data_IF_376145756956
#
_entry.id   IF_376145756956
#
_cell.length_a   1.000
_cell.length_b   1.000
_cell.length_c   1.000
_cell.angle_alpha   90.00
_cell.angle_beta   90.00
_cell.angle_gamma   90.00
#
_symmetry.space_group_name_H-M   'P 1'
#
loop_
_entity.id
_entity.type
_entity.pdbx_description
1 polymer ?
#
# COMPACT_ATOMS: atom_id res chain seq x y z
N UNK A 1 11.70 50.58 -55.45
CA UNK A 1 10.42 50.18 -54.68
C UNK A 1 9.30 49.43 -54.76
N UNK A 2 9.84 48.80 -53.54
CA UNK A 2 9.25 47.86 -53.17
C UNK A 2 7.70 48.12 -52.93
N UNK A 3 6.86 46.94 -53.08
CA UNK A 3 5.17 46.90 -53.45
C UNK A 3 4.88 46.39 -52.20
N UNK A 4 4.53 47.25 -51.26
CA UNK A 4 3.43 47.47 -49.99
C UNK A 4 3.00 46.15 -49.62
N UNK A 5 2.52 44.94 -50.56
CA UNK A 5 2.41 43.67 -49.76
C UNK A 5 3.20 42.91 -49.10
N UNK A 6 4.66 42.94 -49.73
CA UNK A 6 5.87 42.46 -49.24
C UNK A 6 6.39 42.57 -48.15
N UNK A 7 6.08 44.02 -47.39
CA UNK A 7 6.37 44.59 -46.47
C UNK A 7 5.50 43.85 -45.06
N UNK A 8 4.38 43.69 -45.77
CA UNK A 8 3.13 43.11 -44.44
C UNK A 8 3.56 41.61 -44.36
N UNK A 9 3.96 40.68 -45.34
CA UNK A 9 4.75 39.29 -45.28
C UNK A 9 5.35 39.23 -44.43
N UNK A 10 7.00 40.16 -44.85
CA UNK A 10 7.95 39.73 -44.09
C UNK A 10 7.45 40.60 -42.14
N UNK A 11 6.70 41.39 -42.04
CA UNK A 11 6.25 42.01 -40.73
C UNK A 11 5.41 40.50 -40.06
N UNK A 12 4.75 39.92 -40.96
CA UNK A 12 3.95 38.50 -40.53
C UNK A 12 5.45 37.62 -39.81
N UNK A 13 6.37 37.32 -40.66
CA UNK A 13 7.14 36.33 -40.44
C UNK A 13 8.12 36.61 -39.24
N UNK A 14 8.51 37.90 -39.17
CA UNK A 14 9.39 38.66 -38.22
C UNK A 14 8.62 38.59 -36.64
N UNK A 15 7.23 38.64 -36.65
CA UNK A 15 6.29 38.75 -35.41
C UNK A 15 6.17 36.96 -35.25
N UNK A 16 6.27 35.75 -35.94
CA UNK A 16 6.26 34.34 -35.84
C UNK A 16 7.17 33.68 -35.14
N UNK A 17 8.55 34.34 -35.25
CA UNK A 17 9.95 34.11 -34.75
C UNK A 17 10.16 34.51 -33.20
N UNK A 18 9.53 35.25 -32.77
CA UNK A 18 9.73 36.14 -31.84
C UNK A 18 8.65 35.28 -30.45
N UNK A 19 7.70 34.43 -31.26
CA UNK A 19 7.23 33.58 -30.15
C UNK A 19 7.77 32.02 -29.28
N UNK A 20 9.17 31.72 -29.92
CA UNK A 20 9.68 30.78 -29.47
C UNK A 20 10.34 31.08 -28.34
N UNK A 21 10.08 31.38 -27.14
CA UNK A 21 10.61 31.56 -26.04
C UNK A 21 10.85 29.72 -25.02
N UNK A 22 11.93 29.20 -24.72
CA UNK A 22 12.00 28.13 -24.25
C UNK A 22 11.66 28.22 -22.91
N UNK A 23 10.60 28.47 -22.23
CA UNK A 23 10.74 28.12 -20.51
C UNK A 23 11.70 27.31 -20.26
N UNK A 24 12.64 27.39 -19.76
CA UNK A 24 13.66 26.32 -19.00
C UNK A 24 13.07 26.80 -17.78
N UNK A 25 12.32 25.83 -17.02
CA UNK A 25 12.03 25.52 -15.57
C UNK A 25 13.43 25.48 -15.38
N UNK A 26 14.45 26.38 -14.62
CA UNK A 26 15.65 26.15 -14.01
C UNK A 26 14.71 25.27 -12.26
N UNK A 27 14.45 24.22 -12.67
CA UNK A 27 14.43 23.42 -11.40
C UNK A 27 15.66 23.72 -10.56
N UNK A 28 16.02 24.58 -9.44
CA UNK A 28 16.82 24.36 -8.61
C UNK A 28 16.83 23.06 -7.71
N UNK A 29 17.00 22.20 -8.51
CA UNK A 29 17.99 20.32 -7.66
C UNK A 29 18.35 20.93 -6.40
N UNK A 30 17.97 21.48 -5.23
CA UNK A 30 18.67 21.41 -3.99
C UNK A 30 18.98 19.86 -3.57
N UNK A 31 20.18 19.60 -3.55
CA UNK A 31 20.39 17.82 -2.85
C UNK A 31 20.29 17.95 -1.50
N UNK A 32 18.24 18.26 -1.30
CA UNK A 32 18.07 17.24 -0.14
C UNK A 32 18.03 15.89 -0.35
N UNK A 33 18.39 14.79 0.33
CA UNK A 33 17.97 13.85 0.38
C UNK A 33 16.76 13.72 0.54
N UNK A 34 15.57 13.36 -0.17
CA UNK A 34 14.32 12.94 -0.06
C UNK A 34 14.50 11.53 0.52
N UNK A 35 14.06 11.39 1.62
CA UNK A 35 13.92 9.85 1.87
C UNK A 35 11.93 9.99 1.66
N UNK A 36 11.75 9.77 0.65
CA UNK A 36 10.51 9.26 0.05
C UNK A 36 10.84 7.68 0.50
N UNK A 37 10.42 7.63 1.59
CA UNK A 37 9.83 6.29 2.65
C UNK A 37 8.57 5.70 1.79
N UNK A 38 8.73 5.23 0.57
CA UNK A 38 7.18 4.85 -0.49
C UNK A 38 6.55 3.82 1.13
N UNK A 39 5.89 4.17 1.69
CA UNK A 39 5.01 3.53 2.47
C UNK A 39 4.88 2.19 2.07
N UNK A 40 5.57 1.02 1.45
CA UNK A 40 4.46 0.41 0.82
C UNK A 40 3.22 -0.17 0.93
N UNK A 41 1.98 -0.25 -0.03
CA UNK A 41 1.12 -0.40 -0.56
C UNK A 41 0.36 -1.31 0.13
N UNK A 42 1.26 -2.57 0.31
CA UNK A 42 1.13 -3.56 0.81
C UNK A 42 1.05 -3.91 2.30
N UNK A 43 1.61 -2.71 2.67
CA UNK A 43 1.87 -3.22 4.77
C UNK A 43 0.40 -2.88 5.57
N UNK A 44 0.53 -3.32 7.35
CA UNK A 44 -0.28 -3.50 7.82
C UNK A 44 -0.64 -1.60 8.36
N UNK A 45 0.62 -1.43 8.17
CA UNK A 45 0.25 0.54 8.50
C UNK A 45 -0.39 1.37 7.08
N UNK A 46 -0.21 0.51 5.72
CA UNK A 46 -0.50 1.26 4.79
C UNK A 46 -2.95 0.91 4.81
N UNK A 47 -3.08 -0.40 5.09
CA UNK A 47 -4.23 -0.77 5.15
C UNK A 47 -4.73 0.00 6.47
N UNK A 48 -4.03 0.15 7.53
CA UNK A 48 -4.79 1.01 8.71
C UNK A 48 -4.29 2.56 8.70
N UNK A 49 -4.13 2.96 7.75
CA UNK A 49 -4.17 4.28 7.18
C UNK A 49 -5.47 4.42 6.44
N UNK A 50 -5.93 4.00 5.99
CA UNK A 50 -7.56 4.04 5.39
C UNK A 50 -7.74 4.63 4.25
N UNK A 51 -6.24 4.91 3.55
CA UNK A 51 -6.08 5.43 2.11
C UNK A 51 -6.61 4.49 1.08
N UNK A 52 -7.09 3.43 1.11
CA UNK A 52 -7.57 2.56 0.22
C UNK A 52 -8.69 1.90 0.86
N UNK A 53 -10.03 2.02 0.02
CA UNK A 53 -10.99 1.02 0.25
C UNK A 53 -10.56 -0.70 0.44
N UNK A 54 -11.03 -0.95 1.67
CA UNK A 54 -11.12 -2.38 1.75
C UNK A 54 -11.38 -3.24 1.05
N UNK A 55 -11.20 -4.41 -0.11
CA UNK A 55 -11.84 -6.31 -0.28
C UNK A 55 -13.25 -5.55 -0.14
N UNK A 56 -14.38 -6.06 -0.88
CA UNK A 56 -15.92 -6.02 0.16
C UNK A 56 -16.07 -7.58 0.04
N UNK A 57 -15.26 -8.58 0.39
CA UNK A 57 -15.15 -10.01 0.81
C UNK A 57 -14.79 -9.98 2.37
N UNK A 58 -14.06 -8.43 2.94
CA UNK A 58 -13.57 -8.56 4.09
C UNK A 58 -13.73 -6.86 4.54
N UNK A 59 -15.15 -6.40 5.05
CA UNK A 59 -14.79 -4.95 5.25
C UNK A 59 -14.05 -4.74 6.88
N UNK A 60 -13.96 -3.66 6.57
CA UNK A 60 -12.82 -3.07 8.02
C UNK A 60 -13.53 -3.41 9.25
N UNK A 61 -14.96 -4.01 9.54
CA UNK A 61 -16.01 -3.62 10.47
C UNK A 61 -16.05 -5.39 10.96
N UNK A 62 -15.16 -6.27 10.05
CA UNK A 62 -15.06 -7.75 10.36
C UNK A 62 -14.41 -7.92 11.45
N UNK A 63 -14.63 -8.61 12.26
CA UNK A 63 -14.20 -9.68 13.46
C UNK A 63 -13.14 -10.53 13.27
N UNK A 64 -12.04 -10.60 13.84
CA UNK A 64 -10.86 -11.34 13.36
C UNK A 64 -11.72 -12.97 13.78
N UNK A 65 -13.13 -13.10 14.54
CA UNK A 65 -13.45 -14.45 14.83
C UNK A 65 -14.01 -14.82 13.53
N UNK A 66 -15.07 -13.51 12.76
CA UNK A 66 -15.68 -14.04 11.62
C UNK A 66 -14.79 -14.51 10.39
N UNK A 67 -13.46 -14.20 9.79
CA UNK A 67 -12.44 -13.81 9.41
C UNK A 67 -11.96 -15.63 9.36
N UNK A 68 -11.57 -15.79 10.33
CA UNK A 68 -10.66 -16.48 10.89
C UNK A 68 -11.03 -18.03 11.37
N UNK A 69 -12.16 -17.54 12.37
CA UNK A 69 -13.29 -18.62 13.04
C UNK A 69 -12.71 -18.60 13.69
N UNK A 70 -13.61 -19.95 15.08
CA UNK A 70 -13.58 -20.18 16.48
C UNK A 70 -12.47 -20.26 17.06
N UNK A 71 -10.88 -20.65 16.01
CA UNK A 71 -9.62 -21.15 16.88
C UNK A 71 -8.89 -19.75 16.98
N UNK A 72 -9.56 -18.81 16.32
CA UNK A 72 -8.95 -16.95 16.62
C UNK A 72 -9.40 -16.31 17.81
N UNK A 73 -10.69 -17.27 18.70
CA UNK A 73 -11.58 -16.80 19.74
C UNK A 73 -10.44 -17.48 20.92
N UNK A 74 -9.87 -18.17 20.87
CA UNK A 74 -8.95 -18.63 22.42
C UNK A 74 -7.96 -17.73 22.48
N UNK A 75 -7.27 -16.73 21.14
CA UNK A 75 -6.28 -16.08 21.25
C UNK A 75 -5.98 -14.97 21.34
N UNK A 76 -7.81 -14.23 20.54
CA UNK A 76 -8.22 -12.76 20.44
C UNK A 76 -9.43 -12.47 20.76
N UNK A 77 -9.60 -11.26 21.42
CA UNK A 77 -10.85 -10.81 21.70
C UNK A 77 -11.75 -11.35 20.93
N UNK A 78 -12.94 -11.27 21.38
CA UNK A 78 -14.38 -11.41 20.27
C UNK A 78 -14.36 -10.61 19.29
N UNK A 79 -14.57 -8.99 19.71
CA UNK A 79 -14.71 -7.85 19.35
C UNK A 79 -13.40 -7.15 18.23
N UNK A 80 -12.94 -7.97 18.78
CA UNK A 80 -11.09 -7.60 17.52
C UNK A 80 -11.78 -7.34 16.52
N UNK A 81 -11.52 -6.17 15.55
CA UNK A 81 -11.60 -6.38 14.17
C UNK A 81 -10.14 -6.38 13.55
N UNK A 82 -10.17 -6.77 11.96
CA UNK A 82 -9.28 -6.67 11.41
C UNK A 82 -8.45 -5.45 11.08
N UNK A 83 -9.14 -4.34 11.37
CA UNK A 83 -8.55 -3.25 11.50
C UNK A 83 -8.02 -2.69 12.37
N UNK A 84 -8.58 -2.80 14.03
CA UNK A 84 -8.17 -2.63 14.58
C UNK A 84 -6.24 -3.28 14.73
N UNK A 85 -6.77 -4.88 14.30
CA UNK A 85 -5.50 -5.35 14.39
C UNK A 85 -4.42 -5.01 13.26
N UNK A 86 -4.78 -3.96 12.26
CA UNK A 86 -3.65 -3.37 11.07
C UNK A 86 -2.42 -2.63 11.97
N UNK A 87 -3.37 -1.87 12.97
CA UNK A 87 -3.18 -0.26 13.34
C UNK A 87 -2.20 -0.71 14.93
N UNK A 88 -2.61 -1.83 15.60
CA UNK A 88 -2.11 -2.30 16.92
C UNK A 88 -0.36 -2.20 16.37
N UNK A 89 0.15 -1.74 18.16
CA UNK A 89 1.86 -1.40 18.12
C UNK A 89 2.01 -2.50 19.28
N UNK A 90 1.41 -4.03 19.34
CA UNK A 90 1.64 -4.96 20.72
C UNK A 90 2.89 -6.01 19.55
N UNK A 91 4.03 -5.51 19.48
CA UNK A 91 5.25 -6.51 18.28
C UNK A 91 5.84 -6.48 19.21
N UNK A 92 6.19 -6.99 20.72
CA UNK A 92 6.21 -7.60 21.95
C UNK A 92 5.63 -8.81 21.65
N UNK A 93 4.13 -9.28 21.92
CA UNK A 93 3.13 -10.51 21.91
C UNK A 93 3.15 -10.73 20.38
N UNK A 94 3.87 -12.21 20.13
CA UNK A 94 3.71 -12.55 18.76
C UNK A 94 2.13 -13.01 18.41
N UNK A 95 1.29 -13.28 19.38
CA UNK A 95 -0.15 -13.49 18.41
C UNK A 95 -0.22 -12.34 17.92
N UNK A 96 -0.31 -11.06 18.36
CA UNK A 96 -1.17 -10.07 18.05
C UNK A 96 0.06 -9.21 16.56
N UNK A 97 1.37 -10.06 16.60
CA UNK A 97 2.41 -9.40 15.29
C UNK A 97 1.69 -10.79 14.61
N UNK A 98 1.33 -11.58 14.50
CA UNK A 98 0.61 -12.51 13.57
C UNK A 98 -0.49 -12.26 12.71
N UNK A 99 -1.19 -11.58 13.78
CA UNK A 99 -2.53 -11.26 13.37
C UNK A 99 -2.44 -9.70 12.19
N UNK A 100 -1.23 -9.01 12.91
CA UNK A 100 -1.35 -7.57 12.19
C UNK A 100 -0.52 -8.00 10.91
N UNK A 101 0.36 -8.98 10.88
CA UNK A 101 0.78 -9.03 9.39
C UNK A 101 -0.05 -9.76 8.54
N UNK A 102 -0.64 -11.07 9.30
CA UNK A 102 -1.78 -11.34 8.57
C UNK A 102 -3.43 -11.08 8.09
N UNK A 103 -3.67 -9.84 8.94
CA UNK A 103 -4.76 -8.75 8.04
C UNK A 103 -4.26 -8.60 6.76
N UNK A 104 -2.98 -7.42 7.02
CA UNK A 104 -2.57 -7.42 5.69
C UNK A 104 -2.23 -8.08 4.85
N UNK A 105 -2.09 -9.61 4.75
CA UNK A 105 -1.50 -10.31 3.82
C UNK A 105 -2.99 -10.65 3.01
N UNK A 106 -4.09 -10.55 3.81
CA UNK A 106 -5.34 -11.35 3.57
C UNK A 106 -5.99 -10.29 3.14
N UNK A 107 -5.76 -9.02 3.40
CA UNK A 107 -6.36 -7.66 2.13
C UNK A 107 -5.57 -7.36 0.63
N UNK A 108 -4.37 -7.89 0.92
CA UNK A 108 -3.65 -8.09 -0.17
C UNK A 108 -3.94 -9.01 -1.08
N UNK A 109 -4.22 -10.06 -0.92
CA UNK A 109 -4.51 -11.64 -1.28
C UNK A 109 -5.98 -11.45 -2.55
N UNK A 110 -6.66 -10.28 -1.58
CA UNK A 110 -8.27 -9.70 -2.66
C UNK A 110 -7.81 -8.86 -3.62
N UNK A 111 -6.60 -7.87 -3.08
CA UNK A 111 -6.68 -6.28 -3.37
C UNK A 111 -5.27 -6.37 -4.62
N UNK A 112 -4.26 -7.27 -4.48
CA UNK A 112 -3.34 -7.02 -5.29
C UNK A 112 -2.83 -8.25 -5.94
N UNK A 113 -3.00 -8.30 -7.66
CA UNK A 113 -2.60 -8.90 -8.66
C UNK A 113 -0.89 -9.79 -8.07
N UNK A 114 -0.81 -10.76 -7.89
CA UNK A 114 0.82 -12.01 -7.91
C UNK A 114 0.84 -11.97 -6.38
N UNK A 115 0.27 -11.37 -5.52
CA UNK A 115 0.22 -11.59 -3.82
C UNK A 115 0.84 -13.05 -4.28
N UNK A 116 1.47 -13.47 -3.76
CA UNK A 116 2.34 -14.90 -3.15
C UNK A 116 0.92 -15.84 -2.22
N UNK A 117 0.32 -15.21 -1.76
CA UNK A 117 -1.08 -16.03 -0.90
C UNK A 117 -2.25 -15.70 -1.79
N UNK A 118 -2.65 -16.95 -2.07
CA UNK A 118 -4.46 -16.93 -1.49
C UNK A 118 -5.41 -16.53 -0.63
N UNK A 119 -6.00 -15.65 -0.40
CA UNK A 119 -6.75 -15.75 0.56
C UNK A 119 -7.30 -16.97 1.64
N UNK A 120 -7.48 -17.94 0.69
CA UNK A 120 -7.76 -19.35 1.51
C UNK A 120 -6.61 -19.57 2.65
N UNK A 121 -5.22 -19.62 1.54
CA UNK A 121 -3.94 -20.11 2.17
C UNK A 121 -3.60 -18.59 3.68
N UNK A 122 -3.88 -17.79 3.25
CA UNK A 122 -3.50 -17.07 4.50
C UNK A 122 -4.66 -17.55 5.91
N UNK A 123 -5.62 -17.66 5.60
CA UNK A 123 -6.81 -17.84 6.43
C UNK A 123 -6.05 -19.23 7.15
N UNK A 124 -5.84 -20.47 6.35
CA UNK A 124 -5.21 -21.67 7.05
C UNK A 124 -3.67 -21.73 7.55
N UNK A 125 -2.96 -20.71 7.08
CA UNK A 125 -1.87 -20.41 7.79
C UNK A 125 -1.78 -20.15 9.06
N UNK A 126 -2.63 -19.39 9.16
CA UNK A 126 -3.45 -18.15 10.42
C UNK A 126 -3.58 -19.84 11.65
N UNK A 127 -4.59 -20.67 11.08
CA UNK A 127 -4.75 -21.56 12.06
C UNK A 127 -3.76 -22.58 12.73
N UNK A 128 -3.08 -22.61 11.53
CA UNK A 128 -1.54 -23.51 11.71
C UNK A 128 -0.85 -22.70 13.24
N UNK A 129 -0.30 -21.55 12.50
CA UNK A 129 0.71 -21.15 13.56
C UNK A 129 -0.24 -20.40 14.82
N UNK A 130 -1.27 -20.92 15.37
CA UNK A 130 -1.68 -20.66 16.65
C UNK A 130 -1.41 -21.45 17.11
N UNK A 131 -0.85 -22.67 16.94
CA UNK A 131 -0.92 -23.83 18.05
C UNK A 131 0.68 -23.97 18.86
N UNK A 132 1.65 -22.75 18.03
CA UNK A 132 2.89 -22.31 19.50
C UNK A 132 3.30 -21.11 18.97
N UNK A 133 3.62 -20.46 20.26
CA UNK A 133 4.81 -18.99 19.83
C UNK A 133 5.62 -18.83 18.86
N UNK A 134 6.06 -20.49 18.31
CA UNK A 134 7.22 -20.41 17.40
C UNK A 134 6.87 -20.25 16.16
N UNK A 135 5.68 -21.28 15.92
CA UNK A 135 4.80 -21.27 14.86
C UNK A 135 4.15 -19.95 14.41
N UNK A 136 3.38 -18.97 15.36
CA UNK A 136 2.72 -18.02 15.32
C UNK A 136 4.19 -16.78 14.35
N UNK A 137 5.08 -16.66 15.74
CA UNK A 137 6.33 -16.24 15.11
C UNK A 137 7.00 -16.29 13.85
N UNK A 138 7.24 -17.57 13.79
CA UNK A 138 7.44 -17.69 11.94
C UNK A 138 6.48 -17.16 11.29
N UNK A 139 5.67 -17.53 11.25
CA UNK A 139 4.48 -17.37 10.37
C UNK A 139 3.76 -15.58 10.39
N UNK A 140 4.14 -15.47 11.62
CA UNK A 140 4.22 -13.68 11.19
C UNK A 140 5.40 -13.28 10.33
N UNK A 141 7.04 -13.31 11.18
CA UNK A 141 7.71 -13.34 9.55
C UNK A 141 7.25 -13.46 8.62
N UNK A 142 7.06 -14.35 7.72
CA UNK A 142 6.83 -14.46 6.30
C UNK A 142 5.67 -14.19 5.53
N UNK A 143 4.53 -13.36 6.35
CA UNK A 143 3.62 -12.69 6.03
C UNK A 143 4.22 -10.95 5.94
N UNK A 144 5.15 -10.78 6.81
CA UNK A 144 5.76 -9.82 7.12
C UNK A 144 6.83 -9.48 5.49
N UNK A 145 7.26 -10.62 5.27
CA UNK A 145 8.56 -10.24 3.94
C UNK A 145 7.24 -10.44 2.49
N UNK A 146 6.49 -11.16 2.71
CA UNK A 146 5.42 -10.87 1.84
C UNK A 146 4.79 -9.82 1.13
N UNK A 147 3.84 -8.94 2.49
CA UNK A 147 3.53 -7.76 2.37
C UNK A 147 4.89 -6.45 1.99
N UNK A 148 6.01 -7.03 2.54
CA UNK A 148 7.27 -5.79 2.04
C UNK A 148 7.49 -6.16 0.69
N UNK A 149 7.62 -7.11 0.34
CA UNK A 149 7.54 -7.41 -1.10
C UNK A 149 6.63 -7.01 -2.48
N UNK A 150 5.75 -6.77 -1.75
CA UNK A 150 4.51 -6.35 -2.72
C UNK A 150 4.55 -5.04 -2.99
N UNK A 151 4.41 -4.88 -4.65
CA UNK A 151 4.78 -3.46 -5.32
C UNK A 151 3.37 -3.10 -6.01
#
# INVERSE_FOLDING_TARGET
MLRPSQLSQLVLLLLLIACSVPSTTAKTQRPGFLFTRTTGRCTPHYWGSRREAWPRMVPQTSTVSKVFGSRAYERYRSDLTLLEATVRNDEENVYPRLLKQASAALLNSYARKGFPYSAWEVKTLVIQALVSDKAAALQAQRFSVANEACH
#
